data_IF_933570346438
#
_entry.id   IF_933570346438
#
_cell.length_a   1.000
_cell.length_b   1.000
_cell.length_c   1.000
_cell.angle_alpha   90.00
_cell.angle_beta   90.00
_cell.angle_gamma   90.00
#
_symmetry.space_group_name_H-M   'P 1'
#
loop_
_entity.id
_entity.type
_entity.pdbx_description
1 polymer ?
#
# COMPACT_ATOMS: atom_id res chain seq x y z
N UNK A 1 26.61 34.52 -21.07
CA UNK A 1 25.63 33.98 -22.21
C UNK A 1 26.08 32.99 -22.47
N UNK A 2 26.77 31.69 -21.60
CA UNK A 2 27.21 30.51 -21.60
C UNK A 2 25.94 30.00 -20.41
N UNK A 3 25.91 30.35 -19.51
CA UNK A 3 25.13 30.05 -18.17
C UNK A 3 23.64 29.78 -18.62
N UNK A 4 22.94 30.31 -19.55
CA UNK A 4 21.63 30.11 -19.88
C UNK A 4 21.80 28.97 -20.71
N UNK A 5 22.63 28.74 -21.48
CA UNK A 5 22.45 27.17 -22.17
C UNK A 5 22.95 25.97 -21.27
N UNK A 6 23.29 26.01 -20.46
CA UNK A 6 23.41 25.28 -19.42
C UNK A 6 22.45 24.98 -18.62
N UNK A 7 21.45 26.40 -18.04
CA UNK A 7 20.31 25.75 -17.70
C UNK A 7 19.08 24.95 -18.66
N UNK A 8 19.02 25.55 -19.85
CA UNK A 8 18.37 24.75 -20.56
C UNK A 8 18.54 23.56 -20.62
N UNK A 9 19.30 23.15 -20.54
CA UNK A 9 20.01 21.55 -20.46
C UNK A 9 19.79 20.58 -19.34
N UNK A 10 19.64 21.22 -18.83
CA UNK A 10 19.12 20.76 -17.09
C UNK A 10 17.78 20.02 -16.72
N UNK A 11 16.74 21.20 -17.58
CA UNK A 11 15.84 21.55 -17.30
C UNK A 11 15.22 19.86 -18.20
N UNK A 12 15.85 19.60 -19.21
CA UNK A 12 15.50 18.70 -20.01
C UNK A 12 15.48 17.53 -19.97
N UNK A 13 16.88 17.50 -19.22
CA UNK A 13 17.66 16.18 -18.88
C UNK A 13 16.03 15.62 -17.32
N UNK A 14 15.84 16.45 -16.71
CA UNK A 14 15.30 15.99 -15.24
C UNK A 14 13.89 15.60 -15.91
N UNK A 15 13.06 16.17 -17.10
CA UNK A 15 12.22 16.22 -17.66
C UNK A 15 12.24 14.75 -18.00
N UNK A 16 13.22 14.38 -19.24
CA UNK A 16 13.47 13.19 -19.54
C UNK A 16 13.94 12.09 -18.16
N UNK A 17 14.59 12.21 -17.34
CA UNK A 17 14.39 11.28 -16.13
C UNK A 17 13.08 11.41 -15.37
N UNK A 18 12.58 12.15 -15.18
CA UNK A 18 10.92 12.10 -14.92
C UNK A 18 9.70 11.43 -15.36
N UNK A 19 10.47 11.22 -16.81
CA UNK A 19 9.28 11.22 -17.58
C UNK A 19 9.47 9.36 -18.05
N UNK A 20 11.16 8.52 -18.04
CA UNK A 20 11.49 7.41 -17.56
C UNK A 20 10.73 6.76 -16.12
N UNK A 21 11.14 7.57 -15.10
CA UNK A 21 10.96 7.21 -13.96
C UNK A 21 9.46 6.81 -13.79
N UNK A 22 8.66 7.95 -14.58
CA UNK A 22 6.87 7.64 -14.76
C UNK A 22 6.84 6.13 -15.50
N UNK A 23 7.64 5.71 -16.43
CA UNK A 23 7.60 5.01 -17.51
C UNK A 23 7.58 3.53 -16.91
N UNK A 24 8.92 3.81 -16.15
CA UNK A 24 9.04 2.33 -14.81
C UNK A 24 8.12 2.03 -14.14
N UNK A 25 7.43 3.09 -13.38
CA UNK A 25 6.41 2.91 -12.68
C UNK A 25 5.18 2.38 -13.30
N UNK A 26 4.73 3.01 -14.33
CA UNK A 26 3.33 2.60 -14.84
C UNK A 26 3.60 0.98 -15.74
N UNK A 27 5.24 0.90 -15.33
CA UNK A 27 5.22 -1.09 -16.15
C UNK A 27 5.22 -2.23 -15.09
N UNK A 28 4.87 -1.28 -14.23
CA UNK A 28 5.16 -2.35 -12.85
C UNK A 28 3.20 -3.09 -12.71
N UNK A 29 3.67 -4.44 -12.06
CA UNK A 29 2.13 -4.92 -11.70
C UNK A 29 1.19 -4.08 -10.19
N UNK A 30 0.37 -4.76 -10.29
CA UNK A 30 -0.59 -4.55 -9.36
C UNK A 30 0.28 -4.66 -8.03
N UNK A 31 0.48 -6.27 -7.42
CA UNK A 31 1.33 -6.06 -6.27
C UNK A 31 2.28 -5.72 -6.28
N UNK A 32 3.48 -5.79 -7.64
CA UNK A 32 4.63 -4.81 -7.13
C UNK A 32 4.45 -3.42 -7.30
N UNK A 33 3.29 -2.84 -7.59
CA UNK A 33 3.25 -1.54 -6.87
C UNK A 33 2.81 -1.31 -5.15
N UNK A 34 1.85 -2.22 -5.06
CA UNK A 34 1.42 -2.46 -3.29
C UNK A 34 2.30 -2.44 -2.66
N UNK A 35 3.32 -3.84 -2.94
CA UNK A 35 4.58 -4.05 -2.17
C UNK A 35 5.63 -2.77 -2.18
N UNK A 36 6.18 -2.52 -3.25
CA UNK A 36 6.37 -1.15 -3.10
C UNK A 36 6.13 0.10 -2.74
N UNK A 37 4.83 0.57 -2.17
CA UNK A 37 4.31 1.06 -1.87
C UNK A 37 3.98 1.16 -0.10
N UNK A 38 3.70 -0.11 0.73
CA UNK A 38 4.14 -0.77 1.64
C UNK A 38 5.15 -0.31 1.93
N UNK A 39 6.45 -1.12 1.24
CA UNK A 39 7.95 -1.05 1.75
C UNK A 39 8.18 0.64 2.16
N UNK A 40 7.90 1.41 1.15
CA UNK A 40 8.16 2.70 1.29
C UNK A 40 7.52 3.62 2.65
N UNK A 41 6.24 3.26 2.61
CA UNK A 41 5.77 4.27 3.70
C UNK A 41 6.29 3.10 5.28
N UNK A 42 6.46 2.17 5.25
CA UNK A 42 7.71 1.51 6.18
C UNK A 42 8.70 1.98 6.61
N UNK A 43 9.71 2.43 5.54
CA UNK A 43 11.05 3.24 5.52
C UNK A 43 10.75 4.33 5.90
N UNK A 44 9.50 5.47 5.73
CA UNK A 44 9.08 6.31 6.56
C UNK A 44 8.88 6.63 7.46
N UNK A 45 7.91 5.47 8.24
CA UNK A 45 7.35 5.19 9.38
C UNK A 45 8.80 5.01 10.26
N UNK A 46 10.21 4.79 9.87
CA UNK A 46 11.13 5.10 10.82
C UNK A 46 11.75 6.13 11.40
N UNK A 47 11.57 7.32 10.41
CA UNK A 47 12.19 8.83 11.02
C UNK A 47 10.59 9.73 11.32
N UNK A 48 9.13 9.32 11.07
CA UNK A 48 8.31 9.56 11.59
C UNK A 48 7.69 9.69 13.40
N UNK A 49 7.78 10.82 13.94
CA UNK A 49 7.03 10.47 15.16
C UNK A 49 5.70 10.58 15.31
N UNK A 50 4.94 9.65 15.31
CA UNK A 50 3.63 8.82 15.08
C UNK A 50 3.43 8.23 16.55
N UNK A 51 2.23 8.46 17.60
CA UNK A 51 1.87 7.78 18.27
C UNK A 51 1.02 6.55 17.54
N UNK A 52 0.79 6.71 16.50
CA UNK A 52 -0.34 6.03 15.48
C UNK A 52 0.59 5.15 13.93
N UNK A 53 0.41 4.22 13.71
CA UNK A 53 0.42 3.85 12.77
C UNK A 53 -0.73 3.35 11.79
N UNK A 54 -1.29 3.24 10.60
CA UNK A 54 -2.23 2.90 10.03
C UNK A 54 -2.05 1.84 8.49
N UNK A 55 -2.60 1.35 8.38
CA UNK A 55 -2.96 0.80 6.29
C UNK A 55 -4.01 0.38 6.55
N UNK A 56 -4.75 0.90 5.35
CA UNK A 56 -5.80 0.13 4.50
C UNK A 56 -5.66 -0.61 3.20
N UNK A 57 -6.02 -2.06 3.04
CA UNK A 57 -6.15 -2.67 1.84
C UNK A 57 -4.47 -3.20 1.10
N UNK A 58 -3.52 -2.32 2.12
CA UNK A 58 -2.22 -2.15 1.38
C UNK A 58 -1.90 -3.44 0.44
N UNK A 59 -2.51 -4.83 0.97
CA UNK A 59 -2.18 -6.76 0.32
C UNK A 59 -2.85 -6.91 -0.47
N UNK A 60 -4.38 -5.87 -1.36
CA UNK A 60 -5.11 -6.35 -1.80
C UNK A 60 -4.95 -6.92 -3.41
N UNK A 61 -3.64 -6.28 -3.73
CA UNK A 61 -3.30 -6.97 -4.89
C UNK A 61 -1.75 -7.51 -4.99
N UNK A 62 -1.81 -8.42 -3.77
CA UNK A 62 -0.24 -8.88 -3.72
C UNK A 62 -0.99 -10.04 -3.44
N UNK A 63 0.32 -11.34 -4.24
CA UNK A 63 -0.04 -12.62 -3.92
C UNK A 63 0.28 -13.17 -2.79
N UNK A 64 0.34 -14.56 -2.27
CA UNK A 64 0.59 -14.93 -1.11
C UNK A 64 1.54 -14.83 -0.55
N UNK A 65 3.04 -15.01 -1.58
CA UNK A 65 4.09 -15.16 -1.20
C UNK A 65 4.49 -13.22 -0.57
N UNK A 66 4.15 -12.60 -1.62
CA UNK A 66 4.59 -10.82 -1.34
C UNK A 66 3.88 -10.64 -0.11
N UNK A 67 2.34 -11.28 -0.06
CA UNK A 67 1.67 -10.93 1.49
C UNK A 67 2.47 -11.22 2.55
N UNK A 68 2.73 -12.52 2.62
CA UNK A 68 3.67 -12.69 3.90
C UNK A 68 4.62 -11.84 4.20
N UNK A 69 5.64 -12.05 3.05
CA UNK A 69 6.87 -11.08 3.52
C UNK A 69 6.75 -9.90 3.96
N UNK A 70 5.38 -9.11 3.51
CA UNK A 70 5.11 -7.41 3.97
C UNK A 70 4.49 -7.82 5.46
N UNK A 71 3.82 -8.80 5.70
CA UNK A 71 3.12 -9.28 6.78
C UNK A 71 3.91 -8.83 7.98
N UNK A 72 4.90 -9.91 7.90
CA UNK A 72 6.05 -10.71 8.59
C UNK A 72 7.17 -9.22 9.48
N UNK A 73 7.38 -8.62 8.09
CA UNK A 73 7.99 -7.44 8.19
C UNK A 73 7.25 -6.10 8.83
N UNK A 74 5.78 -5.90 8.52
CA UNK A 74 5.15 -5.03 9.50
C UNK A 74 4.87 -5.29 10.83
N UNK A 75 5.03 -6.97 11.54
CA UNK A 75 4.81 -7.81 12.23
C UNK A 75 6.16 -7.36 13.29
N UNK A 76 7.13 -7.24 12.74
CA UNK A 76 8.90 -6.97 13.43
C UNK A 76 8.83 -5.32 13.44
N UNK A 77 8.19 -4.97 12.51
CA UNK A 77 8.33 -3.47 13.09
C UNK A 77 7.53 -2.69 14.04
N UNK A 78 6.20 -3.40 14.38
CA UNK A 78 5.50 -2.99 15.35
C UNK A 78 6.31 -3.52 16.40
N UNK A 79 6.72 -4.71 17.02
CA UNK A 79 7.39 -4.85 17.90
C UNK A 79 8.68 -4.25 17.86
N UNK A 80 9.26 -4.29 17.24
CA UNK A 80 10.27 -2.94 17.29
C UNK A 80 10.09 -1.67 18.05
N UNK A 81 8.57 -1.27 17.96
CA UNK A 81 8.18 0.22 18.26
C UNK A 81 6.88 0.08 19.68
N UNK A 82 7.61 0.10 20.58
CA UNK A 82 6.99 -0.25 21.79
C UNK A 82 6.02 0.97 22.51
N UNK A 83 6.33 1.98 22.13
CA UNK A 83 5.70 3.13 22.07
C UNK A 83 4.33 3.40 21.23
N UNK A 84 4.47 2.75 20.13
CA UNK A 84 3.61 3.20 18.98
C UNK A 84 2.41 2.02 18.84
N UNK A 85 0.96 2.52 18.50
CA UNK A 85 -0.01 1.68 18.46
C UNK A 85 0.03 1.10 16.39
N UNK A 86 -0.09 0.03 16.18
CA UNK A 86 -0.68 -0.26 14.73
C UNK A 86 -1.82 -0.12 14.45
N UNK A 87 -2.60 -0.59 13.10
CA UNK A 87 -3.86 -0.38 13.00
C UNK A 87 -3.89 -1.07 11.42
N UNK A 88 -4.03 -2.43 11.07
CA UNK A 88 -3.82 -2.88 9.50
C UNK A 88 -5.10 -3.29 9.49
N UNK A 89 -6.12 -2.69 8.27
CA UNK A 89 -7.67 -3.00 7.80
C UNK A 89 -6.97 -3.45 6.48
N UNK A 90 -7.43 -5.22 6.17
CA UNK A 90 -7.51 -5.86 5.25
C UNK A 90 -8.96 -6.40 4.81
N UNK A 91 -9.45 -6.94 3.43
CA UNK A 91 -9.99 -7.54 3.67
C UNK A 91 -10.12 -9.12 3.37
N UNK A 92 -8.60 -9.43 3.81
CA UNK A 92 -8.19 -10.60 3.61
C UNK A 92 -7.92 -11.67 4.62
N UNK A 93 -8.02 -12.55 4.98
CA UNK A 93 -8.11 -13.30 6.16
C UNK A 93 -6.30 -13.68 6.32
N UNK A 94 -6.22 -13.03 7.63
CA UNK A 94 -4.98 -13.11 8.16
C UNK A 94 -4.73 -15.05 8.38
N UNK A 95 -3.79 -15.44 8.28
CA UNK A 95 -3.48 -16.79 8.03
C UNK A 95 -2.21 -17.12 7.94
N UNK A 96 -1.17 -15.68 7.61
CA UNK A 96 0.48 -15.88 7.45
C UNK A 96 0.86 -15.41 8.84
N UNK A 97 0.45 -14.86 9.84
CA UNK A 97 1.02 -14.65 10.84
C UNK A 97 0.64 -15.20 12.46
N UNK A 98 1.82 -15.56 13.20
CA UNK A 98 1.47 -16.12 14.44
C UNK A 98 0.61 -15.11 15.01
N UNK A 99 -0.36 -15.77 16.24
CA UNK A 99 -1.33 -14.90 16.51
C UNK A 99 -0.97 -14.50 18.23
N UNK A 100 0.34 -15.37 18.51
CA UNK A 100 0.91 -14.48 19.63
C UNK A 100 1.43 -12.81 19.81
N UNK A 101 1.22 -12.43 18.76
CA UNK A 101 2.03 -10.96 18.31
C UNK A 101 1.03 -10.28 18.01
N UNK A 102 -0.27 -9.83 17.97
CA UNK A 102 -1.47 -9.14 17.40
C UNK A 102 -2.92 -9.74 17.78
N UNK A 103 -3.76 -8.60 18.51
CA UNK A 103 -5.24 -9.11 18.22
C UNK A 103 -5.65 -8.83 16.87
N UNK A 104 -6.92 -9.96 16.72
CA UNK A 104 -7.46 -9.97 15.34
C UNK A 104 -8.62 -10.07 15.52
N UNK A 105 -8.94 -9.01 15.20
CA UNK A 105 -10.47 -8.46 14.88
C UNK A 105 -10.92 -9.11 13.59
N UNK A 106 -12.34 -9.50 13.98
CA UNK A 106 -12.94 -10.29 12.30
C UNK A 106 -14.59 -9.56 12.63
N UNK A 107 -14.43 -8.42 11.50
CA UNK A 107 -15.78 -8.10 11.26
C UNK A 107 -16.86 -8.82 10.64
N UNK A 108 -18.00 -9.21 11.43
CA UNK A 108 -18.85 -9.68 9.99
C UNK A 108 -19.36 -8.75 9.14
N UNK A 109 -19.33 -8.71 7.83
CA UNK A 109 -20.50 -8.66 6.64
C UNK A 109 -21.87 -8.27 6.86
N UNK A 110 -22.18 -6.70 7.16
CA UNK A 110 -23.33 -5.98 7.10
C UNK A 110 -24.56 -6.74 6.29
N UNK A 111 -25.23 -7.75 6.30
CA UNK A 111 -26.49 -7.95 5.35
C UNK A 111 -27.11 -7.04 5.82
N UNK A 112 -27.09 -6.65 4.07
CA UNK A 112 -28.44 -5.66 3.09
C UNK A 112 -27.37 -4.49 2.97
N UNK A 113 -26.78 -4.18 3.27
CA UNK A 113 -25.73 -2.50 2.61
C UNK A 113 -25.34 -2.66 0.97
N UNK A 114 -25.34 -3.98 0.33
CA UNK A 114 -24.85 -4.29 -0.68
C UNK A 114 -25.67 -4.70 -1.47
N UNK A 115 -26.78 -5.21 -1.36
CA UNK A 115 -28.02 -5.68 -2.05
C UNK A 115 -28.32 -4.95 -2.94
N UNK A 116 -28.56 -3.76 -3.24
CA UNK A 116 -29.56 -3.08 -4.17
C UNK A 116 -28.71 -2.16 -5.33
N UNK A 117 -27.30 -2.32 -5.40
CA UNK A 117 -26.30 -1.63 -6.29
C UNK A 117 -26.23 -2.86 -7.69
N UNK A 118 -26.45 -3.90 -6.97
CA UNK A 118 -26.68 -5.21 -7.68
C UNK A 118 -28.19 -5.50 -8.50
N UNK A 119 -29.22 -5.11 -7.96
CA UNK A 119 -30.20 -4.97 -8.28
C UNK A 119 -30.68 -3.75 -9.67
N UNK A 120 -30.22 -2.72 -9.10
CA UNK A 120 -30.42 -1.87 -10.44
C UNK A 120 -29.22 -2.04 -11.95
N UNK A 121 -28.23 -2.50 -11.73
CA UNK A 121 -27.80 -3.31 -12.85
C UNK A 121 -27.98 -4.55 -13.18
N UNK A 122 -28.86 -5.06 -12.83
CA UNK A 122 -29.85 -6.15 -13.25
C UNK A 122 -31.01 -5.86 -14.35
N UNK A 123 -31.85 -4.52 -13.52
CA UNK A 123 -33.01 -4.70 -14.34
C UNK A 123 -33.22 -3.14 -15.68
N UNK A 124 -31.50 -2.54 -15.82
CA UNK A 124 -31.18 -1.99 -16.92
C UNK A 124 -30.25 -2.95 -18.07
N UNK A 125 -30.74 -4.14 -17.89
CA UNK A 125 -30.20 -4.65 -19.06
C UNK A 125 -31.74 -6.16 -19.93
N UNK A 126 -32.87 -5.51 -18.81
CA UNK A 126 -34.33 -6.05 -19.76
C UNK A 126 -34.96 -4.76 -20.60
#
# INVERSE_FOLDING_TARGET
MEESFAEQSLDERDSRMQKKVLQDLKGLSGGERSYTTACFIMSLWKCMESPFRCMDEFDVFMDMVNRRYIMEMLADMAKDSKEVQFFFFTPQPIQELKRDMFEVFTLKRIAGIFNEEQQQQQENQE
#
